data_IF_557004455093
#
_entry.id   IF_557004455093
#
_cell.length_a   1.000
_cell.length_b   1.000
_cell.length_c   1.000
_cell.angle_alpha   90.00
_cell.angle_beta   90.00
_cell.angle_gamma   90.00
#
_symmetry.space_group_name_H-M   'P 1'
#
loop_
_entity.id
_entity.type
_entity.pdbx_description
1 polymer ?
#
# COMPACT_ATOMS: atom_id res chain seq x y z
N UNK A 1 33.60 -35.36 -1.03
CA UNK A 1 33.57 -35.38 0.68
C UNK A 1 32.14 -36.40 1.17
N UNK A 2 32.06 -37.10 1.75
CA UNK A 2 30.76 -38.12 2.42
C UNK A 2 29.21 -36.89 2.28
N UNK A 3 28.14 -37.91 1.65
CA UNK A 3 27.01 -38.22 2.20
C UNK A 3 26.80 -38.61 3.73
N UNK A 4 25.56 -37.59 4.44
CA UNK A 4 24.60 -38.25 5.42
C UNK A 4 23.53 -36.91 5.94
N UNK A 5 22.34 -37.19 5.47
CA UNK A 5 21.89 -38.10 5.90
C UNK A 5 20.45 -37.80 6.92
N UNK A 6 19.73 -37.52 7.35
CA UNK A 6 18.53 -37.62 8.11
C UNK A 6 17.57 -36.41 8.44
N UNK A 7 16.36 -36.28 7.35
CA UNK A 7 15.19 -37.43 8.25
C UNK A 7 14.67 -37.36 9.42
N UNK A 8 13.84 -35.57 9.41
CA UNK A 8 12.69 -35.90 10.71
C UNK A 8 11.97 -34.95 10.32
N UNK A 9 10.20 -35.49 9.53
CA UNK A 9 9.95 -36.09 9.96
C UNK A 9 8.84 -35.59 10.88
N UNK A 10 7.82 -34.16 10.38
CA UNK A 10 6.27 -34.47 11.10
C UNK A 10 6.33 -34.93 12.71
N UNK A 11 6.25 -34.08 13.40
CA UNK A 11 4.81 -33.79 14.11
C UNK A 11 5.48 -32.93 15.29
N UNK A 12 4.05 -32.46 15.99
CA UNK A 12 3.56 -31.97 17.29
C UNK A 12 4.24 -31.04 17.93
N UNK A 13 3.58 -29.57 17.84
CA UNK A 13 3.31 -28.74 18.84
C UNK A 13 1.26 -28.48 18.43
N UNK A 14 0.99 -29.11 18.43
CA UNK A 14 -0.84 -30.10 18.56
C UNK A 14 -1.03 -30.46 19.90
N UNK A 15 -0.87 -29.19 21.36
CA UNK A 15 -0.58 -29.43 22.49
C UNK A 15 -1.02 -28.62 22.92
N UNK A 16 -2.48 -28.02 22.53
CA UNK A 16 -3.49 -27.39 23.69
C UNK A 16 -4.04 -28.40 24.35
N UNK A 17 -3.30 -29.39 26.14
CA UNK A 17 -3.88 -30.11 26.30
C UNK A 17 -5.54 -29.52 27.18
N UNK A 18 -6.91 -30.13 26.81
CA UNK A 18 -7.32 -30.30 27.49
C UNK A 18 -7.25 -30.72 28.96
N UNK A 19 -7.40 -29.57 29.75
CA UNK A 19 -7.83 -29.40 30.91
C UNK A 19 -8.95 -28.49 31.71
N UNK A 20 -10.00 -28.38 31.29
CA UNK A 20 -10.72 -28.13 32.28
C UNK A 20 -11.74 -29.36 32.76
N UNK A 21 -12.01 -30.34 32.96
CA UNK A 21 -12.83 -31.42 33.93
C UNK A 21 -12.85 -31.08 35.33
N UNK A 22 -13.84 -31.32 35.99
CA UNK A 22 -13.76 -31.12 37.41
C UNK A 22 -13.20 -30.45 38.23
N UNK A 23 -14.19 -29.04 37.93
CA UNK A 23 -14.39 -28.84 39.47
C UNK A 23 -16.15 -29.03 39.20
N UNK A 24 -16.90 -30.01 40.15
CA UNK A 24 -18.19 -30.17 39.82
C UNK A 24 -17.94 -29.75 41.62
N UNK A 25 -19.08 -28.89 42.25
CA UNK A 25 -19.39 -28.63 43.81
C UNK A 25 -20.24 -27.29 43.52
N UNK A 26 -22.05 -27.93 43.43
CA UNK A 26 -23.00 -27.84 43.49
C UNK A 26 -23.43 -26.08 44.80
N UNK A 27 -24.25 -25.29 44.24
CA UNK A 27 -25.44 -24.81 44.57
C UNK A 27 -26.32 -24.29 43.53
N UNK A 28 -27.36 -25.31 43.16
CA UNK A 28 -28.53 -24.43 42.64
C UNK A 28 -29.58 -23.30 43.03
N UNK A 29 -30.07 -22.98 41.94
CA UNK A 29 -31.16 -22.39 42.02
C UNK A 29 -31.27 -20.68 40.76
N UNK A 30 -32.59 -21.25 39.71
CA UNK A 30 -33.28 -20.26 39.23
C UNK A 30 -32.31 -19.81 37.94
N UNK A 31 -33.35 -20.45 37.01
CA UNK A 31 -33.77 -20.20 35.54
C UNK A 31 -34.02 -19.38 35.35
N UNK A 32 -33.43 -17.81 35.65
CA UNK A 32 -34.19 -16.40 34.52
C UNK A 32 -33.69 -17.07 33.13
N UNK A 33 -34.89 -16.74 32.23
CA UNK A 33 -34.96 -17.32 30.73
C UNK A 33 -34.20 -16.10 30.26
N UNK A 34 -33.35 -15.38 29.72
CA UNK A 34 -32.76 -14.22 29.38
C UNK A 34 -32.94 -14.67 27.34
N UNK A 35 -33.81 -14.09 27.15
CA UNK A 35 -34.03 -14.21 25.54
C UNK A 35 -32.63 -13.09 25.18
N UNK A 36 -32.02 -14.13 24.51
CA UNK A 36 -30.73 -13.75 23.64
C UNK A 36 -31.46 -12.98 22.46
N UNK A 37 -31.65 -11.74 22.12
CA UNK A 37 -32.14 -11.09 21.09
C UNK A 37 -30.15 -10.72 20.46
N UNK A 38 -30.36 -11.70 19.48
CA UNK A 38 -29.19 -11.71 19.06
C UNK A 38 -29.44 -10.49 17.69
N UNK A 39 -29.29 -9.35 18.37
CA UNK A 39 -29.15 -8.39 16.92
C UNK A 39 -27.63 -8.57 16.16
N UNK A 40 -28.22 -8.73 14.83
CA UNK A 40 -27.29 -8.84 14.12
C UNK A 40 -27.05 -7.29 13.60
N UNK A 41 -25.45 -7.26 14.24
CA UNK A 41 -24.91 -5.97 13.73
C UNK A 41 -24.44 -6.05 12.62
N UNK A 42 -24.88 -5.24 11.32
CA UNK A 42 -24.11 -5.08 9.92
C UNK A 42 -22.40 -4.54 10.04
N UNK A 43 -21.82 -5.47 9.58
CA UNK A 43 -20.22 -5.26 9.57
C UNK A 43 -20.28 -4.24 8.37
N UNK A 44 -19.56 -2.92 8.72
CA UNK A 44 -18.68 -2.28 7.39
C UNK A 44 -18.31 -2.93 6.35
N UNK A 45 -18.86 -3.25 5.22
CA UNK A 45 -18.07 -3.53 3.97
C UNK A 45 -17.03 -2.76 3.67
N UNK A 46 -16.15 -2.56 3.98
CA UNK A 46 -14.91 -1.78 3.45
C UNK A 46 -14.63 -2.16 2.41
N UNK A 47 -14.76 -1.58 0.95
CA UNK A 47 -14.66 -1.33 0.17
C UNK A 47 -12.74 -2.29 -0.38
N UNK A 48 -13.12 -2.79 -1.03
CA UNK A 48 -11.43 -3.14 -1.08
C UNK A 48 -10.94 -2.42 -2.40
N UNK A 49 -9.95 -1.66 -2.11
CA UNK A 49 -9.08 -0.77 -3.38
C UNK A 49 -8.93 -1.50 -4.29
N UNK A 50 -9.16 -0.84 -5.65
CA UNK A 50 -8.27 -1.44 -6.63
C UNK A 50 -6.68 -1.18 -6.81
N UNK A 51 -5.88 -1.67 -6.96
CA UNK A 51 -4.45 -1.61 -7.62
C UNK A 51 -4.21 0.06 -8.18
N UNK A 52 -5.01 0.07 -9.42
CA UNK A 52 -4.58 1.67 -9.57
C UNK A 52 -5.28 2.91 -9.03
N UNK A 53 -6.16 2.99 -7.74
CA UNK A 53 -6.73 3.37 -7.20
C UNK A 53 -5.51 3.31 -5.58
N UNK A 54 -4.68 2.65 -5.83
CA UNK A 54 -3.81 2.80 -4.21
C UNK A 54 -2.59 2.95 -4.84
N UNK A 55 -2.40 2.71 -6.81
CA UNK A 55 -0.98 3.40 -7.12
C UNK A 55 -1.43 5.06 -6.99
N UNK A 56 -2.23 5.36 -7.43
CA UNK A 56 -2.48 6.95 -7.41
C UNK A 56 -2.80 7.58 -6.06
N UNK A 57 -3.08 6.99 -4.87
CA UNK A 57 -3.17 7.26 -3.75
C UNK A 57 -1.79 7.50 -3.28
N UNK A 58 -0.81 6.35 -3.52
CA UNK A 58 1.17 5.92 -3.25
C UNK A 58 1.54 6.97 -3.94
N UNK A 59 1.40 7.82 -5.24
CA UNK A 59 2.02 8.30 -5.89
C UNK A 59 1.66 10.19 -4.86
N UNK A 60 0.24 10.29 -4.88
CA UNK A 60 0.35 11.21 -4.14
C UNK A 60 0.83 11.91 -2.87
N UNK A 61 0.59 10.67 -1.91
CA UNK A 61 1.28 10.64 -0.31
C UNK A 61 3.11 11.44 -0.87
N UNK A 62 3.40 10.23 -1.77
CA UNK A 62 5.08 10.46 -1.94
C UNK A 62 5.25 11.67 -2.50
N UNK A 63 4.87 12.33 -2.88
CA UNK A 63 4.43 13.43 -3.61
C UNK A 63 4.59 14.59 -2.46
N UNK A 64 3.60 14.37 -1.33
CA UNK A 64 3.65 15.53 -0.62
C UNK A 64 4.73 15.43 0.43
N UNK A 65 5.22 13.97 0.80
CA UNK A 65 6.29 13.99 1.47
C UNK A 65 7.25 14.58 1.09
N UNK A 66 7.92 14.01 -0.01
CA UNK A 66 8.96 14.51 -0.87
C UNK A 66 8.94 16.36 -0.99
N UNK A 67 7.79 16.54 -1.16
CA UNK A 67 8.28 18.35 -1.49
C UNK A 67 7.96 18.77 -0.18
N UNK A 68 7.62 18.43 1.07
CA UNK A 68 8.00 18.40 2.35
C UNK A 68 9.78 18.31 2.65
N UNK A 69 10.01 17.49 2.30
CA UNK A 69 11.89 17.26 2.17
C UNK A 69 12.36 18.39 1.32
N UNK A 70 12.19 18.08 0.34
CA UNK A 70 13.01 19.40 -0.55
C UNK A 70 12.59 20.51 -0.60
N UNK A 71 11.03 21.00 -0.51
CA UNK A 71 10.38 22.08 -1.00
C UNK A 71 10.42 22.27 -2.40
N UNK A 72 9.81 23.90 -2.77
CA UNK A 72 9.35 23.84 -4.60
C UNK A 72 10.47 25.20 -4.74
N UNK A 73 11.50 24.98 -4.31
CA UNK A 73 12.48 26.56 -4.49
C UNK A 73 13.32 25.71 -5.71
N UNK A 74 13.11 26.52 -7.16
CA UNK A 74 13.75 25.43 -8.29
C UNK A 74 13.07 24.77 -8.97
N UNK A 75 12.37 24.56 -8.51
CA UNK A 75 10.61 23.88 -9.54
C UNK A 75 9.89 25.05 -10.61
N UNK A 76 9.94 24.52 -11.22
CA UNK A 76 8.81 25.30 -12.48
C UNK A 76 7.86 24.79 -11.80
N UNK A 77 6.63 25.83 -11.71
CA UNK A 77 4.83 25.65 -11.53
C UNK A 77 4.31 25.11 -12.46
N UNK A 78 4.76 25.07 -13.91
CA UNK A 78 4.56 24.34 -14.98
C UNK A 78 4.80 22.25 -14.62
N UNK A 79 5.51 21.98 -13.92
CA UNK A 79 6.00 20.81 -13.44
C UNK A 79 5.10 20.26 -11.87
N UNK A 80 4.79 21.23 -11.60
CA UNK A 80 4.10 21.18 -10.02
C UNK A 80 3.00 20.57 -10.21
N UNK A 81 2.35 21.66 -11.44
CA UNK A 81 0.84 21.91 -11.79
C UNK A 81 0.43 20.22 -12.71
N UNK A 82 1.16 20.26 -13.58
CA UNK A 82 1.40 18.91 -14.44
C UNK A 82 0.81 17.89 -13.44
N UNK A 83 1.92 17.61 -12.14
CA UNK A 83 1.53 16.71 -10.97
C UNK A 83 -0.11 16.92 -10.49
N UNK A 84 -0.04 18.11 -10.36
CA UNK A 84 -1.22 17.96 -9.87
C UNK A 84 -2.75 17.71 -10.79
N UNK A 85 -2.67 18.17 -12.24
CA UNK A 85 -3.64 17.47 -12.89
C UNK A 85 -3.76 15.96 -13.36
N UNK A 86 -2.23 15.29 -13.40
CA UNK A 86 -2.22 13.56 -12.77
C UNK A 86 -2.99 12.95 -11.94
N UNK A 87 -2.47 13.52 -11.05
CA UNK A 87 -3.55 13.33 -9.57
C UNK A 87 -5.04 13.33 -9.85
N UNK A 88 -5.14 14.77 -9.92
CA UNK A 88 -7.32 14.77 -10.43
C UNK A 88 -7.65 14.20 -11.67
N UNK A 89 -6.55 13.97 -12.35
CA UNK A 89 -7.40 12.91 -13.37
C UNK A 89 -7.40 11.80 -12.99
N UNK A 90 -7.17 11.01 -11.82
CA UNK A 90 -7.28 9.61 -11.17
C UNK A 90 -6.10 9.17 -11.41
N UNK A 91 -4.42 9.77 -12.12
CA UNK A 91 -3.28 9.21 -12.48
C UNK A 91 -3.65 8.13 -13.80
N UNK A 92 -4.71 8.34 -14.49
CA UNK A 92 -5.03 7.75 -15.65
C UNK A 92 -4.48 8.80 -16.59
N UNK A 93 -4.10 9.33 -16.93
CA UNK A 93 -4.32 10.68 -17.93
C UNK A 93 -2.66 10.15 -18.34
N UNK A 94 -2.45 9.74 -19.67
CA UNK A 94 -1.31 9.79 -20.72
C UNK A 94 -0.85 11.07 -20.62
N UNK A 95 -0.31 12.07 -19.57
CA UNK A 95 0.11 13.51 -20.31
C UNK A 95 2.24 13.31 -19.61
N UNK A 96 2.70 13.31 -20.59
CA UNK A 96 3.94 13.08 -19.69
C UNK A 96 4.70 14.19 -19.38
N UNK A 97 5.21 13.88 -18.57
CA UNK A 97 5.69 15.26 -17.32
C UNK A 97 7.23 15.29 -17.52
N UNK A 98 8.00 15.96 -18.46
CA UNK A 98 9.98 15.91 -18.04
C UNK A 98 10.08 17.02 -17.51
N UNK A 99 10.68 16.69 -15.99
CA UNK A 99 11.79 16.67 -15.47
C UNK A 99 13.02 17.60 -16.27
N UNK A 100 12.71 18.99 -16.14
CA UNK A 100 13.49 20.23 -16.47
C UNK A 100 15.02 20.65 -15.69
N UNK A 101 14.50 21.23 -14.87
CA UNK A 101 15.45 21.46 -13.46
C UNK A 101 16.08 20.24 -13.07
N UNK A 102 17.41 21.03 -12.14
CA UNK A 102 17.91 19.74 -11.31
C UNK A 102 17.05 19.25 -9.98
N UNK A 103 16.21 20.16 -9.26
CA UNK A 103 15.09 20.23 -8.69
C UNK A 103 14.13 19.12 -8.72
N UNK A 104 13.90 19.01 -9.81
CA UNK A 104 12.90 18.58 -10.81
C UNK A 104 12.90 16.68 -11.27
N UNK A 105 14.57 16.87 -11.45
CA UNK A 105 15.00 15.60 -12.09
C UNK A 105 15.63 14.93 -10.62
N UNK A 106 15.61 15.32 -9.77
CA UNK A 106 15.71 15.03 -7.92
C UNK A 106 14.36 14.59 -7.47
N UNK A 107 13.61 15.28 -6.98
CA UNK A 107 12.16 14.71 -6.98
C UNK A 107 11.69 14.14 -7.76
N UNK A 108 11.86 13.86 -8.87
CA UNK A 108 11.28 12.89 -9.88
C UNK A 108 12.16 11.48 -9.81
N UNK A 109 13.07 11.44 -9.41
CA UNK A 109 14.24 10.19 -9.16
C UNK A 109 13.73 9.57 -7.95
N UNK A 110 13.32 10.71 -6.73
CA UNK A 110 13.15 10.20 -5.53
C UNK A 110 11.77 9.54 -5.29
N UNK A 111 10.73 10.26 -6.31
CA UNK A 111 9.29 9.67 -6.40
C UNK A 111 9.37 8.44 -6.77
N UNK A 112 9.88 8.32 -8.47
CA UNK A 112 10.26 6.89 -9.13
C UNK A 112 10.76 5.83 -7.90
N UNK A 113 11.74 6.08 -7.08
CA UNK A 113 11.93 5.13 -6.52
C UNK A 113 11.38 4.44 -5.26
N UNK A 114 10.43 5.35 -4.73
CA UNK A 114 9.49 5.21 -3.37
C UNK A 114 8.63 4.43 -4.03
N UNK A 115 7.92 4.47 -5.44
CA UNK A 115 7.20 3.93 -5.95
C UNK A 115 7.44 2.70 -6.70
N UNK A 116 8.71 2.45 -6.63
CA UNK A 116 9.43 1.30 -7.07
C UNK A 116 9.10 0.33 -5.76
N UNK A 117 9.76 0.56 -4.35
CA UNK A 117 9.95 0.42 -3.27
C UNK A 117 8.32 -0.35 -2.75
N UNK A 118 6.90 0.51 -3.28
CA UNK A 118 5.65 0.16 -3.10
C UNK A 118 5.40 -1.08 -4.15
N UNK A 119 6.62 -1.55 -4.96
CA UNK A 119 6.10 -2.27 -5.75
C UNK A 119 4.87 -1.03 -7.26
N UNK A 120 4.60 -0.35 -6.81
CA UNK A 120 3.57 0.23 -7.95
C UNK A 120 4.51 0.71 -9.41
N UNK A 121 5.21 -0.23 -9.91
CA UNK A 121 6.41 -0.09 -11.17
C UNK A 121 5.67 -0.18 -12.37
N UNK A 122 6.24 0.03 -13.47
CA UNK A 122 6.07 -0.15 -14.83
C UNK A 122 6.16 1.28 -15.49
N UNK A 123 4.76 1.25 -16.60
CA UNK A 123 4.30 2.49 -16.98
C UNK A 123 3.12 3.83 -16.40
N UNK A 124 3.47 3.41 -15.32
CA UNK A 124 2.46 4.33 -14.23
C UNK A 124 2.69 5.96 -14.14
N UNK A 125 3.94 6.11 -13.82
CA UNK A 125 4.81 6.71 -13.80
C UNK A 125 4.37 8.13 -15.02
N UNK A 126 4.52 9.57 -14.58
CA UNK A 126 4.16 9.61 -15.97
C UNK A 126 5.65 10.38 -16.53
N UNK A 127 6.58 10.21 -15.64
CA UNK A 127 7.94 10.97 -16.30
C UNK A 127 8.73 10.61 -17.44
N UNK A 128 8.56 11.30 -18.46
CA UNK A 128 9.24 11.38 -19.78
C UNK A 128 9.50 12.11 -20.55
N UNK A 129 10.36 12.38 -21.05
CA UNK A 129 10.29 13.21 -21.84
C UNK A 129 10.69 13.22 -23.60
N UNK A 130 9.32 13.81 -24.40
CA UNK A 130 9.46 13.51 -25.81
C UNK A 130 10.71 14.32 -26.28
N UNK A 131 11.38 13.31 -27.12
CA UNK A 131 12.28 14.07 -28.12
C UNK A 131 11.08 14.55 -29.29
N UNK A 132 11.71 15.25 -29.93
CA UNK A 132 11.07 15.74 -31.27
C UNK A 132 11.79 14.94 -32.32
N UNK A 133 10.91 14.68 -33.39
CA UNK A 133 11.33 13.61 -34.22
C UNK A 133 12.77 14.10 -35.14
N UNK A 134 13.25 15.13 -35.57
CA UNK A 134 14.33 15.93 -35.59
C UNK A 134 15.04 15.59 -34.70
N UNK A 135 15.49 15.37 -33.63
CA UNK A 135 16.57 14.97 -32.72
C UNK A 135 17.31 16.12 -31.83
N UNK A 136 17.20 17.04 -31.91
CA UNK A 136 17.42 18.25 -31.26
C UNK A 136 16.80 18.60 -29.96
N UNK A 137 17.34 18.56 -28.84
CA UNK A 137 16.93 18.42 -27.49
C UNK A 137 17.50 19.57 -26.82
#
# INVERSE_FOLDING_TARGET
MQRRGDGRSNADCRRGRLRFAFQLAISGALLAAASAVFVSVPSPVVAQESWPEKKCRLFSEFKADILAQLGIKGMSEAFLKAQDDFITGGCRTRIPICPVTAEEIEFSNLLSLQMMNAGATGSFLPFSCVVPPDGNS
#
